data_IF_015259959047
#
_entry.id   IF_015259959047
#
_cell.length_a   1.000
_cell.length_b   1.000
_cell.length_c   1.000
_cell.angle_alpha   90.00
_cell.angle_beta   90.00
_cell.angle_gamma   90.00
#
_symmetry.space_group_name_H-M   'P 1'
#
loop_
_entity.id
_entity.type
_entity.pdbx_description
1 polymer ?
#
# COMPACT_ATOMS: atom_id res chain seq x y z
N UNK A 1 12.71 4.31 8.55
CA UNK A 1 12.27 3.28 7.85
C UNK A 1 11.68 2.91 9.15
N UNK A 2 10.27 2.25 8.94
CA UNK A 2 10.23 1.13 10.16
C UNK A 2 10.82 0.06 9.86
N UNK A 3 11.24 -0.69 10.73
CA UNK A 3 12.04 -2.03 11.21
C UNK A 3 10.97 -2.80 12.06
N UNK A 4 10.56 -4.31 11.63
CA UNK A 4 10.13 -5.40 12.15
C UNK A 4 11.17 -6.08 13.15
N UNK A 5 10.56 -6.97 13.72
CA UNK A 5 11.42 -8.02 14.58
C UNK A 5 11.36 -9.51 13.89
N UNK A 6 11.79 -10.29 14.42
CA UNK A 6 11.97 -11.64 14.78
C UNK A 6 10.56 -11.70 15.06
N UNK A 7 10.84 -11.39 16.58
CA UNK A 7 9.75 -11.25 17.66
C UNK A 7 8.39 -11.09 17.42
N UNK A 8 8.07 -10.06 16.70
CA UNK A 8 6.33 -9.23 15.78
C UNK A 8 5.91 -10.34 14.76
N UNK A 9 7.30 -10.48 13.78
CA UNK A 9 6.51 -12.44 13.32
C UNK A 9 6.38 -13.30 14.14
N UNK A 10 6.63 -13.89 15.09
CA UNK A 10 6.21 -14.83 15.97
C UNK A 10 4.95 -14.48 16.32
N UNK A 11 5.30 -13.36 17.05
CA UNK A 11 3.83 -13.04 18.12
C UNK A 11 2.49 -12.74 17.16
N UNK A 12 2.69 -12.64 15.41
CA UNK A 12 1.93 -11.84 14.95
C UNK A 12 1.05 -13.15 14.04
N UNK A 13 2.58 -13.70 13.60
CA UNK A 13 2.16 -14.69 12.37
C UNK A 13 2.45 -15.96 12.79
N UNK A 14 2.48 -16.54 14.09
CA UNK A 14 3.11 -17.78 14.37
C UNK A 14 1.87 -18.77 14.01
N UNK A 15 0.61 -18.59 13.90
CA UNK A 15 -0.68 -19.73 13.91
C UNK A 15 -0.88 -20.01 12.43
N UNK A 16 -0.61 -18.29 11.66
CA UNK A 16 -1.27 -18.25 10.37
C UNK A 16 -0.45 -19.11 9.70
N UNK A 17 1.03 -18.77 10.01
CA UNK A 17 2.65 -18.99 8.90
C UNK A 17 2.80 -20.64 9.37
N UNK A 18 1.62 -21.05 10.78
CA UNK A 18 2.25 -22.97 10.94
C UNK A 18 3.88 -22.54 12.20
N UNK A 19 4.29 -22.01 12.34
CA UNK A 19 6.15 -21.36 12.98
C UNK A 19 6.61 -21.48 14.49
N UNK A 20 7.53 -22.29 14.05
CA UNK A 20 7.98 -22.42 15.78
C UNK A 20 9.42 -22.85 15.62
N UNK A 21 10.01 -21.91 17.00
CA UNK A 21 11.20 -21.44 16.88
C UNK A 21 11.86 -23.00 17.69
N UNK A 22 12.96 -22.94 16.57
CA UNK A 22 13.94 -24.51 17.26
C UNK A 22 15.23 -23.68 17.75
N UNK A 23 15.29 -23.12 17.28
CA UNK A 23 16.88 -22.01 18.36
C UNK A 23 16.92 -20.72 18.26
N UNK A 24 17.66 -20.06 18.98
CA UNK A 24 17.59 -18.57 19.11
C UNK A 24 16.77 -17.36 19.39
N UNK A 25 15.99 -17.93 20.63
CA UNK A 25 15.29 -17.34 21.44
C UNK A 25 15.78 -16.03 22.06
N UNK A 26 16.86 -16.19 22.56
CA UNK A 26 17.58 -14.77 22.47
C UNK A 26 18.18 -13.69 21.69
N UNK A 27 17.61 -13.83 20.06
CA UNK A 27 18.37 -13.08 19.40
C UNK A 27 16.83 -12.85 18.39
N UNK A 28 15.38 -12.81 19.29
CA UNK A 28 14.14 -12.47 18.32
C UNK A 28 14.22 -11.14 18.04
N UNK A 29 15.17 -10.29 18.77
CA UNK A 29 15.33 -8.99 18.52
C UNK A 29 16.08 -8.37 17.11
N UNK A 30 16.72 -9.43 16.56
CA UNK A 30 17.03 -8.68 14.97
C UNK A 30 15.59 -8.47 13.88
N UNK A 31 16.21 -7.39 13.21
CA UNK A 31 15.37 -6.80 12.60
C UNK A 31 15.24 -7.40 11.16
N UNK A 32 14.02 -6.92 10.54
CA UNK A 32 13.60 -7.48 9.15
C UNK A 32 13.44 -6.00 8.91
N UNK A 33 14.16 -5.47 7.79
CA UNK A 33 13.69 -4.31 7.29
C UNK A 33 13.54 -4.53 5.39
N UNK A 34 13.23 -5.29 5.27
CA UNK A 34 12.47 -5.51 3.76
C UNK A 34 11.89 -6.59 3.94
N UNK A 35 10.69 -6.74 2.70
CA UNK A 35 9.49 -7.43 2.66
C UNK A 35 10.03 -8.25 1.70
N UNK A 36 11.38 -8.73 0.90
CA UNK A 36 11.30 -9.77 -0.18
C UNK A 36 12.32 -10.75 1.02
N UNK A 37 11.99 -11.94 0.17
CA UNK A 37 12.49 -13.15 0.99
C UNK A 37 13.97 -13.72 0.25
N UNK A 38 14.50 -14.18 0.55
CA UNK A 38 15.66 -15.01 0.01
C UNK A 38 15.68 -16.76 -0.06
N UNK A 39 16.54 -17.25 -0.77
CA UNK A 39 16.11 -18.73 -1.19
C UNK A 39 17.72 -18.83 -1.50
N UNK A 40 18.64 -19.77 -0.50
CA UNK A 40 20.13 -19.27 -0.49
C UNK A 40 20.65 -20.55 -1.34
N UNK A 41 20.36 -21.31 -2.17
CA UNK A 41 20.39 -22.21 -2.91
C UNK A 41 21.93 -22.46 -3.17
N UNK A 42 22.50 -21.35 -3.99
CA UNK A 42 23.29 -20.89 -4.50
C UNK A 42 25.05 -20.30 -3.07
N UNK A 43 24.37 -19.95 -2.07
CA UNK A 43 24.82 -19.69 -0.83
C UNK A 43 24.88 -21.12 -0.31
N UNK A 44 24.67 -21.22 -0.23
CA UNK A 44 25.10 -23.05 0.76
C UNK A 44 25.62 -23.98 -0.61
N UNK A 45 25.40 -23.77 -1.84
CA UNK A 45 26.84 -24.96 -2.46
C UNK A 45 27.91 -23.57 -2.90
N UNK A 46 28.03 -22.58 -1.99
CA UNK A 46 29.48 -22.11 -1.84
C UNK A 46 29.48 -20.39 -2.89
N UNK A 47 28.26 -20.27 -3.19
CA UNK A 47 28.58 -19.14 -4.19
C UNK A 47 27.76 -17.48 -3.52
N UNK A 48 28.26 -17.07 -2.93
CA UNK A 48 27.99 -16.29 -2.22
C UNK A 48 27.62 -14.49 -2.54
N UNK A 49 28.24 -14.87 -4.34
CA UNK A 49 27.81 -13.50 -4.94
C UNK A 49 26.57 -13.19 -4.71
N UNK A 50 25.96 -12.00 -5.19
CA UNK A 50 24.49 -11.80 -4.61
C UNK A 50 23.52 -12.08 -3.65
N UNK A 51 24.24 -12.83 -2.43
CA UNK A 51 23.76 -13.11 -1.16
C UNK A 51 22.86 -11.78 -0.20
N UNK A 52 21.79 -11.66 -0.52
CA UNK A 52 20.92 -11.06 -0.22
C UNK A 52 20.86 -11.06 1.35
N UNK A 53 21.75 -10.97 2.39
CA UNK A 53 21.44 -11.31 3.68
C UNK A 53 20.35 -10.39 4.55
N UNK A 54 20.35 -9.27 3.90
CA UNK A 54 19.25 -8.37 4.95
C UNK A 54 17.73 -9.32 5.42
N UNK A 55 17.68 -10.14 3.84
CA UNK A 55 15.99 -10.67 3.58
C UNK A 55 16.03 -11.88 4.75
N UNK A 56 15.17 -12.31 5.01
CA UNK A 56 14.58 -13.74 5.57
C UNK A 56 14.98 -15.00 4.75
N UNK A 57 15.57 -15.66 5.30
CA UNK A 57 16.10 -17.14 4.77
C UNK A 57 15.22 -17.88 4.67
N UNK A 58 14.83 -18.87 3.31
CA UNK A 58 14.29 -19.60 2.96
C UNK A 58 14.43 -20.90 2.30
N UNK A 59 14.38 -21.98 3.76
CA UNK A 59 15.01 -23.34 3.44
C UNK A 59 13.55 -24.19 2.70
N UNK A 60 14.25 -24.26 1.20
CA UNK A 60 12.54 -24.83 0.69
C UNK A 60 13.21 -26.61 0.65
N UNK A 61 12.46 -27.34 0.04
CA UNK A 61 12.78 -29.03 -0.73
C UNK A 61 14.26 -28.76 -1.17
N UNK A 62 14.56 -28.15 -1.97
CA UNK A 62 15.91 -28.16 -2.80
C UNK A 62 16.83 -27.62 -2.14
N UNK A 63 16.70 -26.74 -0.90
CA UNK A 63 17.87 -26.23 -0.05
C UNK A 63 18.11 -27.50 0.91
N UNK A 64 17.04 -27.65 1.88
CA UNK A 64 17.06 -28.79 2.63
C UNK A 64 17.40 -30.06 1.89
N UNK A 65 17.21 -31.10 0.95
CA UNK A 65 18.08 -31.74 0.17
C UNK A 65 19.72 -31.74 -0.02
N UNK A 66 20.26 -30.50 -0.51
CA UNK A 66 21.05 -30.31 -0.83
C UNK A 66 21.85 -30.12 0.47
N UNK A 67 21.65 -29.70 1.49
CA UNK A 67 22.31 -29.88 3.04
C UNK A 67 22.30 -31.04 3.71
N UNK A 68 21.44 -32.27 3.20
CA UNK A 68 21.54 -33.58 3.52
C UNK A 68 22.45 -34.38 2.80
N UNK A 69 22.91 -34.20 1.19
CA UNK A 69 23.77 -34.69 0.35
C UNK A 69 25.15 -34.25 0.76
N UNK A 70 25.20 -32.48 0.86
CA UNK A 70 26.55 -31.82 0.86
C UNK A 70 27.57 -32.82 1.93
N UNK A 71 28.69 -32.38 1.73
CA UNK A 71 29.97 -33.08 2.89
C UNK A 71 29.69 -31.59 3.91
N UNK A 72 30.04 -32.03 4.69
CA UNK A 72 29.46 -31.80 6.28
C UNK A 72 30.64 -30.45 6.42
N UNK A 73 32.07 -30.90 5.91
CA UNK A 73 32.51 -29.44 6.03
C UNK A 73 32.41 -28.39 5.09
N UNK A 74 32.00 -28.68 4.16
CA UNK A 74 31.89 -27.63 2.66
C UNK A 74 30.64 -26.93 3.14
N UNK A 75 29.71 -27.82 3.97
CA UNK A 75 27.81 -27.03 4.33
C UNK A 75 28.57 -26.01 5.28
N UNK A 76 29.47 -26.75 6.38
CA UNK A 76 29.47 -26.18 7.81
C UNK A 76 30.44 -24.31 7.41
N UNK A 77 31.55 -24.82 6.24
CA UNK A 77 31.90 -23.20 6.04
C UNK A 77 31.02 -22.30 5.57
N UNK A 78 30.31 -22.95 4.17
CA UNK A 78 28.98 -22.14 4.12
C UNK A 78 28.44 -21.42 4.25
N UNK A 79 27.83 -22.51 5.56
CA UNK A 79 25.99 -21.89 6.26
C UNK A 79 27.53 -20.60 7.43
N UNK A 80 29.01 -20.59 7.49
CA UNK A 80 29.39 -19.66 8.55
C UNK A 80 29.65 -18.70 7.59
N UNK A 81 29.57 -18.84 6.49
CA UNK A 81 29.68 -17.11 5.63
C UNK A 81 28.64 -17.04 5.37
N UNK A 82 27.73 -17.32 5.36
CA UNK A 82 25.95 -16.98 5.22
C UNK A 82 25.27 -16.24 6.47
N UNK A 83 25.57 -16.90 7.58
CA UNK A 83 24.91 -16.77 8.75
C UNK A 83 26.19 -15.93 9.61
N UNK A 84 27.09 -15.11 9.54
CA UNK A 84 28.21 -14.40 10.37
C UNK A 84 27.76 -13.20 9.63
N UNK A 85 26.76 -13.12 8.65
CA UNK A 85 26.42 -11.54 8.98
C UNK A 85 25.40 -10.42 8.73
N UNK A 86 25.47 -9.69 9.73
CA UNK A 86 25.09 -9.26 10.81
C UNK A 86 23.70 -8.45 10.36
N UNK A 87 23.28 -8.36 9.42
CA UNK A 87 22.06 -8.00 8.59
C UNK A 87 20.86 -9.45 8.78
N UNK A 88 21.69 -10.36 8.71
CA UNK A 88 20.78 -11.67 8.77
C UNK A 88 19.10 -12.03 9.67
N UNK A 89 18.24 -11.66 9.59
CA UNK A 89 17.49 -11.51 10.37
C UNK A 89 16.88 -13.06 10.97
N UNK A 90 16.71 -14.39 10.80
CA UNK A 90 16.00 -14.62 10.64
C UNK A 90 16.30 -16.14 9.36
N UNK A 91 16.16 -17.58 9.75
CA UNK A 91 16.29 -18.42 8.80
C UNK A 91 15.28 -19.70 9.08
N UNK A 92 14.19 -19.56 7.87
CA UNK A 92 13.17 -20.69 7.98
C UNK A 92 13.15 -21.74 7.00
N UNK A 93 12.87 -23.07 7.98
CA UNK A 93 12.61 -24.43 6.87
C UNK A 93 10.87 -24.34 6.53
N UNK A 94 10.85 -24.66 5.29
CA UNK A 94 9.43 -24.93 5.50
C UNK A 94 9.00 -26.37 4.88
N UNK A 95 8.08 -26.75 4.67
CA UNK A 95 7.23 -27.82 4.81
C UNK A 95 7.68 -28.97 5.60
N UNK A 96 7.67 -28.78 6.92
CA UNK A 96 8.14 -29.75 8.27
C UNK A 96 9.24 -30.76 8.25
N UNK A 97 10.62 -30.05 7.04
CA UNK A 97 11.12 -30.84 7.23
C UNK A 97 12.00 -30.64 8.78
N UNK A 98 12.55 -31.72 8.76
CA UNK A 98 13.92 -31.49 10.25
C UNK A 98 14.99 -30.79 9.41
N UNK A 99 15.37 -29.90 10.81
CA UNK A 99 16.19 -29.26 10.28
C UNK A 99 17.59 -29.91 10.29
N UNK A 100 18.89 -30.28 9.99
CA UNK A 100 19.53 -30.58 9.76
C UNK A 100 20.78 -30.48 10.96
N UNK A 101 21.56 -31.06 12.02
CA UNK A 101 22.21 -31.09 12.97
C UNK A 101 23.32 -29.88 12.42
N UNK A 102 23.99 -30.10 11.16
CA UNK A 102 25.07 -28.45 10.84
C UNK A 102 24.38 -27.47 10.90
N UNK A 103 23.15 -27.31 10.20
CA UNK A 103 22.16 -26.12 10.69
C UNK A 103 21.91 -25.30 11.72
N UNK A 104 21.14 -26.59 12.25
CA UNK A 104 21.15 -26.00 13.99
C UNK A 104 22.32 -25.73 14.50
N UNK A 105 23.56 -26.24 14.70
CA UNK A 105 24.56 -25.68 15.43
C UNK A 105 25.36 -24.69 14.92
N UNK A 106 25.04 -24.25 13.46
CA UNK A 106 25.48 -23.08 13.02
C UNK A 106 24.55 -21.69 13.49
N UNK A 107 23.23 -21.96 13.38
CA UNK A 107 22.59 -20.87 13.52
C UNK A 107 22.49 -20.85 15.16
N UNK A 108 22.78 -22.01 16.34
CA UNK A 108 23.95 -21.14 17.20
C UNK A 108 24.95 -20.64 17.76
N UNK A 109 25.60 -21.17 17.20
CA UNK A 109 26.98 -20.51 16.71
C UNK A 109 26.87 -18.99 16.64
N UNK A 110 25.89 -18.56 15.89
CA UNK A 110 25.64 -17.61 15.09
C UNK A 110 24.84 -16.30 15.51
N UNK A 111 24.31 -17.03 16.67
CA UNK A 111 22.82 -16.46 16.89
C UNK A 111 22.09 -15.66 16.25
N UNK A 112 21.47 -16.60 15.46
CA UNK A 112 20.26 -16.62 14.14
C UNK A 112 19.18 -17.78 14.79
N UNK A 113 18.02 -17.11 14.87
CA UNK A 113 16.83 -17.66 15.02
C UNK A 113 17.23 -18.68 13.81
N UNK A 114 16.04 -19.97 14.45
CA UNK A 114 16.08 -20.98 12.88
C UNK A 114 13.95 -21.11 13.57
N UNK A 115 13.62 -20.73 12.24
CA UNK A 115 12.19 -21.11 13.10
C UNK A 115 11.93 -22.42 11.66
N UNK A 116 10.73 -22.75 12.33
CA UNK A 116 10.20 -24.15 11.08
C UNK A 116 9.04 -23.70 10.90
N UNK A 117 8.42 -24.03 9.64
CA UNK A 117 6.69 -23.62 9.06
C UNK A 117 6.24 -25.56 8.31
N UNK A 118 5.22 -25.31 8.91
CA UNK A 118 4.72 -26.64 8.62
C UNK A 118 3.73 -26.28 7.12
N UNK A 119 3.60 -25.28 6.69
CA UNK A 119 3.77 -24.53 5.22
C UNK A 119 4.12 -25.44 3.98
N UNK A 120 3.96 -25.32 3.05
CA UNK A 120 5.04 -25.71 1.79
C UNK A 120 5.81 -24.17 1.58
N UNK A 121 6.60 -24.44 0.49
CA UNK A 121 7.60 -23.37 0.62
C UNK A 121 6.74 -22.12 -0.41
N UNK A 122 5.86 -22.20 -0.93
CA UNK A 122 5.69 -20.97 -2.17
C UNK A 122 4.14 -20.90 -1.29
N UNK A 123 3.24 -20.98 -0.41
CA UNK A 123 2.34 -21.13 0.80
C UNK A 123 2.68 -19.88 1.48
N UNK A 124 3.88 -20.58 1.82
CA UNK A 124 4.56 -20.02 3.31
C UNK A 124 5.05 -18.34 2.85
N UNK A 125 5.69 -17.92 1.35
CA UNK A 125 6.16 -16.83 0.72
C UNK A 125 5.30 -16.52 0.95
N UNK A 126 4.08 -16.73 0.09
CA UNK A 126 2.74 -16.06 -0.64
C UNK A 126 2.41 -15.12 1.02
N UNK A 127 2.06 -16.20 1.96
CA UNK A 127 1.60 -15.46 3.36
C UNK A 127 2.60 -14.31 4.13
N UNK A 128 3.96 -14.83 3.78
CA UNK A 128 5.10 -13.91 4.32
C UNK A 128 5.01 -12.54 4.20
N UNK A 129 5.12 -13.15 2.74
CA UNK A 129 5.42 -11.60 1.55
C UNK A 129 4.38 -10.87 1.96
N UNK A 130 3.19 -11.24 1.72
CA UNK A 130 1.17 -10.49 2.28
C UNK A 130 1.98 -9.23 3.71
N UNK A 131 2.17 -10.41 4.24
CA UNK A 131 2.07 -9.21 5.86
C UNK A 131 3.58 -8.54 5.81
N UNK A 132 4.39 -8.54 5.11
CA UNK A 132 5.49 -7.99 5.17
C UNK A 132 5.47 -6.59 4.27
N UNK A 133 4.82 -6.83 3.04
CA UNK A 133 4.65 -5.80 2.48
C UNK A 133 3.27 -4.96 2.98
N UNK A 134 2.26 -5.54 4.02
CA UNK A 134 1.49 -4.36 4.68
C UNK A 134 2.15 -3.72 5.38
N UNK A 135 3.22 -4.12 6.70
CA UNK A 135 3.94 -3.86 7.89
C UNK A 135 5.09 -3.38 7.15
N UNK A 136 5.48 -3.29 6.40
CA UNK A 136 6.82 -2.11 5.94
C UNK A 136 6.39 -1.38 4.43
N UNK A 137 5.27 -1.37 4.24
CA UNK A 137 5.25 -0.18 3.66
C UNK A 137 4.89 1.27 3.73
N UNK A 138 5.49 1.89 2.72
CA UNK A 138 5.45 3.24 3.14
C UNK A 138 4.22 3.89 3.61
N UNK A 139 4.45 5.16 4.50
CA UNK A 139 2.70 5.57 4.63
C UNK A 139 3.58 7.07 4.86
N UNK A 140 2.50 7.97 4.29
CA UNK A 140 2.54 9.24 4.39
C UNK A 140 1.06 9.66 5.24
N UNK A 141 1.42 10.78 5.98
CA UNK A 141 0.61 11.37 6.35
C UNK A 141 0.29 12.97 6.24
N UNK A 142 -1.19 13.22 5.56
CA UNK A 142 -1.40 14.03 4.87
C UNK A 142 -2.55 14.86 5.47
N UNK A 143 -2.97 16.49 5.55
CA UNK A 143 -3.75 16.86 5.62
C UNK A 143 -5.65 17.35 4.66
N UNK A 144 -6.58 16.65 4.69
CA UNK A 144 -7.42 16.27 3.85
C UNK A 144 -8.61 15.94 4.75
N UNK A 145 -9.63 15.79 3.69
CA UNK A 145 -10.85 14.30 3.45
C UNK A 145 -10.93 13.44 2.82
N UNK A 146 -11.20 12.25 3.33
CA UNK A 146 -11.34 10.97 2.43
C UNK A 146 -12.57 10.65 2.33
N UNK A 147 -12.96 10.28 1.37
CA UNK A 147 -14.64 9.89 0.85
C UNK A 147 -14.37 8.73 -0.21
N UNK A 148 -15.22 7.60 0.10
CA UNK A 148 -15.62 7.03 -0.96
C UNK A 148 -17.00 7.25 -1.93
N UNK A 149 -16.38 7.62 -2.77
CA UNK A 149 -17.88 8.19 -3.59
C UNK A 149 -18.10 7.15 -5.00
N UNK A 150 -18.87 6.86 -4.84
CA UNK A 150 -19.31 5.16 -5.77
C UNK A 150 -18.11 4.46 -5.77
N UNK A 151 -17.56 3.80 -5.23
CA UNK A 151 -16.11 3.09 -4.58
C UNK A 151 -15.37 3.62 -5.04
N UNK A 152 -14.77 4.92 -5.40
CA UNK A 152 -13.81 5.48 -5.65
C UNK A 152 -13.26 6.22 -4.57
N UNK A 153 -11.93 5.70 -4.19
CA UNK A 153 -11.09 6.50 -2.47
C UNK A 153 -11.02 8.37 -3.54
N UNK A 154 -11.50 9.60 -2.89
CA UNK A 154 -11.84 10.76 -3.15
C UNK A 154 -10.98 11.97 -1.79
N UNK A 155 -9.26 11.78 -2.27
CA UNK A 155 -8.57 12.46 -1.39
C UNK A 155 -9.30 14.00 -1.74
N UNK A 156 -9.72 14.93 -1.01
CA UNK A 156 -9.96 16.39 -0.41
C UNK A 156 -9.13 17.01 0.28
N UNK A 157 -8.70 17.99 -0.53
CA UNK A 157 -7.35 18.82 0.14
C UNK A 157 -7.94 20.52 -0.18
N UNK A 158 -6.99 20.72 0.40
CA UNK A 158 -7.68 22.39 -0.05
C UNK A 158 -7.30 23.23 1.70
N UNK A 159 -7.01 24.80 1.80
CA UNK A 159 -6.70 25.66 2.42
C UNK A 159 -7.64 25.31 3.87
N UNK A 160 -7.93 25.47 4.82
CA UNK A 160 -8.34 25.52 5.99
C UNK A 160 -9.44 26.64 5.45
N UNK A 161 -10.27 25.72 6.50
CA UNK A 161 -11.23 26.50 6.24
C UNK A 161 -12.48 26.65 4.34
N UNK A 162 -11.86 25.79 3.57
CA UNK A 162 -12.68 25.85 2.01
C UNK A 162 -13.70 25.08 2.26
N UNK A 163 -14.38 24.79 3.22
CA UNK A 163 -15.36 23.81 3.46
C UNK A 163 -15.05 22.12 2.82
N UNK A 164 -14.05 21.89 3.10
CA UNK A 164 -14.08 19.81 3.06
C UNK A 164 -14.81 19.54 3.85
N UNK A 165 -14.76 19.46 5.36
CA UNK A 165 -15.29 18.90 5.96
C UNK A 165 -16.98 19.00 5.81
N UNK A 166 -17.62 20.18 5.81
CA UNK A 166 -19.02 20.42 5.05
C UNK A 166 -19.15 19.48 4.53
N UNK A 167 -18.25 19.80 2.83
CA UNK A 167 -18.41 19.01 1.75
C UNK A 167 -19.02 17.42 1.86
N UNK A 168 -17.72 16.87 2.33
CA UNK A 168 -17.74 15.76 3.20
C UNK A 168 -18.85 15.32 4.12
N UNK A 169 -19.74 15.89 4.82
CA UNK A 169 -20.50 15.58 5.76
C UNK A 169 -21.90 16.00 4.55
N UNK A 170 -21.62 16.70 3.82
CA UNK A 170 -23.12 16.71 2.56
C UNK A 170 -22.58 15.14 1.79
N UNK A 171 -21.68 14.83 1.44
CA UNK A 171 -21.33 13.53 1.16
C UNK A 171 -22.39 12.58 1.66
N UNK A 172 -21.59 12.24 2.82
CA UNK A 172 -22.37 11.37 3.83
C UNK A 172 -23.68 11.24 3.61
N UNK A 173 -24.20 12.72 3.66
CA UNK A 173 -25.86 12.59 3.46
C UNK A 173 -26.75 12.07 2.15
N UNK A 174 -25.51 12.24 1.15
CA UNK A 174 -26.01 11.91 -0.33
C UNK A 174 -25.70 9.72 -0.38
N UNK A 175 -25.45 9.36 0.86
CA UNK A 175 -25.28 8.00 0.80
C UNK A 175 -23.82 7.94 0.27
N UNK A 176 -22.36 8.64 0.07
CA UNK A 176 -21.23 7.85 0.26
C UNK A 176 -20.86 7.73 1.66
N UNK A 177 -19.49 7.60 1.62
CA UNK A 177 -18.59 6.97 3.04
C UNK A 177 -17.46 7.64 3.36
N UNK A 178 -17.73 7.74 4.72
CA UNK A 178 -16.20 8.36 5.33
C UNK A 178 -15.41 7.60 5.61
N UNK A 179 -14.23 8.05 4.98
CA UNK A 179 -12.59 7.33 5.44
C UNK A 179 -12.25 7.71 6.81
N UNK A 180 -11.93 9.56 6.29
CA UNK A 180 -11.13 10.06 7.41
C UNK A 180 -11.55 11.67 7.33
N UNK A 181 -11.41 12.43 8.25
CA UNK A 181 -10.99 13.70 8.33
C UNK A 181 -10.13 14.15 9.10
N UNK A 182 -10.12 15.13 8.54
CA UNK A 182 -8.78 16.21 9.20
C UNK A 182 -6.92 15.40 8.54
N UNK A 183 -6.79 14.53 8.77
CA UNK A 183 -5.75 13.56 9.01
C UNK A 183 -5.73 12.59 7.79
N UNK A 184 -5.19 12.03 6.91
CA UNK A 184 -5.60 11.08 6.59
C UNK A 184 -3.95 10.08 6.23
N UNK A 185 -3.84 8.95 6.29
CA UNK A 185 -2.51 8.00 6.73
C UNK A 185 -2.84 7.18 5.87
N UNK A 186 -1.74 7.88 4.60
CA UNK A 186 -1.89 6.93 3.04
C UNK A 186 -0.49 6.30 2.67
N UNK A 187 -0.81 4.64 2.80
CA UNK A 187 -0.22 3.37 2.62
C UNK A 187 0.38 3.48 0.93
N UNK A 188 1.47 3.20 0.76
CA UNK A 188 2.00 2.45 -0.52
C UNK A 188 1.95 1.16 -0.21
N UNK A 189 0.85 0.20 -0.95
CA UNK A 189 1.09 -1.31 -1.28
C UNK A 189 1.86 -1.40 -2.24
N UNK A 190 1.80 -2.99 -2.05
CA UNK A 190 2.56 -3.62 -3.56
C UNK A 190 2.21 -3.14 -4.83
N UNK A 191 3.04 -3.17 -6.24
CA UNK A 191 2.29 -2.91 -6.57
C UNK A 191 1.44 -1.01 -7.11
N UNK A 192 2.46 -0.25 -6.68
CA UNK A 192 2.00 0.76 -6.53
C UNK A 192 0.58 1.24 -6.36
N UNK A 193 -0.01 0.51 -5.43
CA UNK A 193 -1.53 1.06 -4.79
C UNK A 193 -1.83 1.70 -3.30
N UNK A 194 -2.08 2.72 -4.11
CA UNK A 194 -2.56 3.52 -2.81
C UNK A 194 -3.44 3.55 -1.73
N UNK A 195 -3.17 2.96 -0.49
CA UNK A 195 -4.87 2.47 0.10
C UNK A 195 -4.41 4.21 1.19
N UNK A 196 -6.01 4.72 1.46
CA UNK A 196 -6.04 5.57 2.66
C UNK A 196 -6.79 4.87 3.71
N UNK A 197 -6.45 5.64 4.87
CA UNK A 197 -7.13 4.94 5.89
C UNK A 197 -7.17 6.10 7.07
N UNK A 198 -7.76 6.56 8.00
CA UNK A 198 -7.75 7.28 9.33
C UNK A 198 -7.29 6.27 10.72
N UNK A 199 -6.10 7.32 10.73
CA UNK A 199 -5.44 6.80 12.41
C UNK A 199 -6.47 7.43 13.17
N UNK A 200 -5.73 6.19 14.03
CA UNK A 200 -6.56 5.83 15.64
C UNK A 200 -6.10 7.17 16.33
N UNK A 201 -6.97 8.13 17.16
CA UNK A 201 -7.90 7.84 17.67
C UNK A 201 -9.09 8.43 16.75
N UNK A 202 -8.97 9.04 15.75
CA UNK A 202 -9.66 10.42 15.12
C UNK A 202 -10.61 9.41 14.22
N UNK A 203 -11.03 8.05 14.14
CA UNK A 203 -11.95 7.38 13.53
C UNK A 203 -13.34 8.01 13.88
N UNK A 204 -14.43 8.02 12.76
CA UNK A 204 -15.46 7.95 12.60
C UNK A 204 -16.07 9.60 13.01
N UNK A 205 -15.10 9.91 13.74
CA UNK A 205 -15.07 11.46 14.20
C UNK A 205 -14.53 12.72 12.95
N UNK A 206 -15.29 13.82 12.92
CA UNK A 206 -15.73 14.97 12.35
C UNK A 206 -15.40 15.95 12.31
N UNK A 207 -14.81 17.06 12.77
CA UNK A 207 -14.89 18.56 13.11
C UNK A 207 -15.87 19.34 12.09
N UNK A 208 -17.10 19.77 12.90
CA UNK A 208 -17.90 20.81 11.79
C UNK A 208 -17.83 22.00 12.12
N UNK A 209 -17.84 23.06 11.80
CA UNK A 209 -17.06 24.39 12.08
C UNK A 209 -19.18 24.91 12.60
N UNK A 210 -19.59 25.28 13.57
CA UNK A 210 -20.49 25.68 14.46
C UNK A 210 -21.10 24.96 14.84
N UNK A 211 -20.60 23.33 15.18
CA UNK A 211 -21.36 22.39 15.51
C UNK A 211 -20.47 21.55 16.67
N UNK A 212 -19.06 21.89 16.36
CA UNK A 212 -17.83 20.93 16.74
C UNK A 212 -17.62 19.51 16.88
N UNK A 213 -17.16 18.68 17.50
CA UNK A 213 -16.94 16.97 16.88
C UNK A 213 -18.19 16.59 17.07
N UNK A 214 -18.25 15.73 15.58
CA UNK A 214 -19.57 14.92 15.24
C UNK A 214 -19.05 13.52 15.22
N UNK A 215 -19.37 12.32 15.59
CA UNK A 215 -19.67 11.09 15.19
C UNK A 215 -20.63 10.61 14.31
N UNK A 216 -19.80 10.47 13.16
CA UNK A 216 -20.41 9.92 11.68
C UNK A 216 -21.28 8.74 11.62
N UNK A 217 -20.40 7.83 12.15
CA UNK A 217 -20.91 6.27 12.17
C UNK A 217 -22.46 6.67 13.83
N UNK A 218 -22.74 7.28 14.07
CA UNK A 218 -23.76 7.29 15.39
C UNK A 218 -24.51 7.99 14.84
N UNK A 219 -24.45 9.25 13.90
CA UNK A 219 -25.49 9.93 13.07
C UNK A 219 -26.16 9.46 11.80
N UNK A 220 -25.17 8.37 11.41
CA UNK A 220 -25.81 8.21 9.87
C UNK A 220 -25.75 6.80 9.70
N UNK A 221 -25.10 5.34 10.58
CA UNK A 221 -25.13 4.51 10.78
C UNK A 221 -23.52 3.66 10.72
N UNK A 222 -23.41 2.62 10.14
CA UNK A 222 -22.26 1.73 9.87
C UNK A 222 -22.03 1.71 8.62
N UNK A 223 -22.53 1.89 8.07
CA UNK A 223 -22.84 2.26 6.35
C UNK A 223 -22.12 3.19 5.89
N UNK A 224 -22.05 4.28 6.61
CA UNK A 224 -21.65 5.64 6.12
C UNK A 224 -20.19 5.72 6.68
N UNK A 225 -19.47 4.79 7.16
CA UNK A 225 -18.18 4.98 7.39
C UNK A 225 -17.24 3.57 6.96
N UNK A 226 -16.06 3.71 6.31
CA UNK A 226 -15.06 2.83 5.78
C UNK A 226 -13.80 2.95 6.73
N UNK A 227 -12.97 1.78 6.81
CA UNK A 227 -11.89 1.62 7.21
C UNK A 227 -10.54 1.84 6.46
N UNK A 228 -10.74 1.53 5.24
CA UNK A 228 -9.69 1.83 4.38
C UNK A 228 -10.29 2.31 2.72
N UNK A 229 -9.85 2.40 1.66
CA UNK A 229 -10.05 3.11 0.42
C UNK A 229 -8.90 2.77 -0.64
N UNK A 230 -8.87 2.75 -1.37
CA UNK A 230 -8.35 2.79 -2.39
C UNK A 230 -7.92 4.35 -3.15
N UNK A 231 -6.89 4.70 -3.06
CA UNK A 231 -7.11 6.35 -3.86
C UNK A 231 -6.76 6.32 -5.17
N UNK A 232 -8.07 6.82 -5.66
CA UNK A 232 -8.30 6.85 -7.13
C UNK A 232 -8.52 8.09 -8.01
N UNK A 233 -8.67 9.26 -7.11
CA UNK A 233 -9.14 10.73 -7.29
C UNK A 233 -8.21 11.35 -6.29
N UNK A 234 -7.44 12.64 -6.72
CA UNK A 234 -7.36 14.00 -5.91
C UNK A 234 -7.90 14.86 -6.06
N UNK A 235 -8.67 15.57 -5.02
CA UNK A 235 -9.28 17.10 -5.24
C UNK A 235 -8.99 17.83 -4.73
N UNK A 236 -8.72 19.13 -5.43
CA UNK A 236 -8.16 20.51 -4.08
C UNK A 236 -8.95 20.98 -4.52
N UNK A 237 -9.22 21.60 -3.70
CA UNK A 237 -10.25 22.61 -3.31
C UNK A 237 -9.75 24.16 -3.62
N UNK A 238 -9.88 25.04 -4.22
CA UNK A 238 -9.04 26.07 -4.28
C UNK A 238 -9.98 27.52 -4.25
N UNK A 239 -9.03 28.41 -3.60
CA UNK A 239 -10.30 30.21 -3.93
C UNK A 239 -10.39 30.42 -5.27
N UNK A 240 -11.59 30.99 -5.50
CA UNK A 240 -12.21 31.24 -6.84
C UNK A 240 -11.05 32.39 -7.03
N UNK A 241 -10.32 32.37 -8.32
CA UNK A 241 -9.46 33.47 -8.94
C UNK A 241 -9.85 33.66 -10.33
N UNK A 242 -10.59 34.71 -10.86
CA UNK A 242 -10.86 35.24 -12.10
C UNK A 242 -9.15 35.22 -12.82
N UNK A 243 -8.43 35.59 -12.50
CA UNK A 243 -7.14 35.57 -13.12
C UNK A 243 -6.49 34.06 -13.60
N UNK A 244 -7.12 33.25 -12.53
CA UNK A 244 -6.68 32.09 -13.04
C UNK A 244 -6.92 31.17 -14.11
N UNK A 245 -6.24 30.63 -15.02
CA UNK A 245 -6.21 30.04 -16.23
C UNK A 245 -6.39 28.42 -16.00
N UNK A 246 -8.28 28.54 -16.05
CA UNK A 246 -8.96 27.73 -15.44
C UNK A 246 -8.78 26.70 -17.14
N UNK A 247 -8.26 25.43 -16.97
CA UNK A 247 -8.83 24.49 -17.71
C UNK A 247 -10.49 24.37 -18.38
N UNK A 248 -11.03 24.70 -19.12
CA UNK A 248 -12.22 24.73 -20.03
C UNK A 248 -12.91 24.06 -20.13
N UNK A 249 -11.88 22.83 -20.96
CA UNK A 249 -11.80 21.85 -22.03
C UNK A 249 -11.64 20.39 -21.38
N UNK A 250 -11.19 20.35 -20.28
CA UNK A 250 -11.04 19.05 -19.66
C UNK A 250 -9.95 18.03 -20.15
N UNK A 251 -9.08 18.89 -21.10
CA UNK A 251 -8.30 18.11 -21.96
C UNK A 251 -6.63 17.81 -21.33
N UNK A 252 -6.66 18.90 -20.22
CA UNK A 252 -5.32 18.63 -19.61
C UNK A 252 -5.61 18.04 -18.54
N UNK A 253 -4.55 16.77 -18.15
CA UNK A 253 -4.22 15.53 -17.48
C UNK A 253 -3.60 15.89 -16.44
N UNK A 254 -3.92 16.59 -15.50
CA UNK A 254 -3.31 17.05 -14.27
C UNK A 254 -3.35 15.74 -13.12
N UNK A 255 -1.81 15.49 -12.40
CA UNK A 255 -1.64 14.28 -11.75
C UNK A 255 -1.21 14.77 -9.94
N UNK A 256 -1.33 14.26 -9.19
CA UNK A 256 -0.39 14.94 -7.81
C UNK A 256 0.22 13.58 -8.07
N UNK A 257 1.42 13.89 -7.55
CA UNK A 257 2.64 12.71 -6.90
C UNK A 257 2.13 12.85 -5.19
N UNK A 258 2.06 11.44 -4.87
CA UNK A 258 1.38 10.63 -3.33
C UNK A 258 2.75 10.10 -3.11
N UNK A 259 3.40 9.91 -2.12
CA UNK A 259 4.64 8.91 -2.34
C UNK A 259 5.71 9.36 -3.72
N UNK A 260 5.63 7.55 -4.39
CA UNK A 260 5.84 7.34 -5.51
C UNK A 260 5.01 7.45 -6.89
N UNK A 261 3.52 7.78 -6.42
CA UNK A 261 2.48 6.96 -7.27
C UNK A 261 1.94 8.14 -8.28
N UNK A 262 1.48 8.72 -9.33
CA UNK A 262 0.91 10.08 -9.58
C UNK A 262 -0.80 9.50 -9.71
N UNK A 263 -1.46 10.28 -8.82
CA UNK A 263 -2.90 10.16 -8.90
C UNK A 263 -3.93 11.63 -9.90
N UNK A 264 -4.69 10.95 -10.38
CA UNK A 264 -5.26 12.06 -10.95
C UNK A 264 -5.63 13.04 -10.31
N UNK A 265 -5.48 14.27 -10.51
CA UNK A 265 -6.04 15.61 -9.86
C UNK A 265 -6.99 16.33 -10.17
N UNK A 266 -7.99 16.62 -9.83
CA UNK A 266 -9.43 17.80 -10.16
C UNK A 266 -9.10 18.99 -9.10
N UNK A 267 -8.84 20.24 -9.74
CA UNK A 267 -8.80 21.83 -9.25
C UNK A 267 -10.51 22.14 -9.16
N UNK A 268 -10.81 22.03 -7.69
CA UNK A 268 -12.29 23.17 -7.84
C UNK A 268 -12.54 24.17 -6.82
N UNK A 269 -12.54 25.31 -7.84
CA UNK A 269 -12.84 26.57 -7.12
C UNK A 269 -13.71 26.58 -6.23
N UNK A 270 -13.98 27.15 -5.27
CA UNK A 270 -14.86 27.25 -4.58
C UNK A 270 -15.19 28.91 -4.12
N UNK A 271 -16.81 28.73 -4.56
CA UNK A 271 -17.56 30.39 -4.67
C UNK A 271 -18.67 30.56 -3.99
N UNK A 272 -19.62 31.36 -3.73
CA UNK A 272 -20.99 31.12 -3.06
C UNK A 272 -21.82 30.86 -4.56
N UNK A 273 -22.73 29.68 -4.21
CA UNK A 273 -23.41 28.71 -4.79
C UNK A 273 -23.38 27.78 -5.40
N UNK A 274 -21.66 27.30 -5.75
CA UNK A 274 -21.69 26.41 -6.27
C UNK A 274 -21.81 25.33 -5.11
N UNK A 275 -22.22 23.86 -5.00
CA UNK A 275 -22.45 22.59 -4.55
C UNK A 275 -21.30 21.52 -5.02
N UNK A 276 -20.41 21.83 -4.27
CA UNK A 276 -19.28 21.19 -4.23
C UNK A 276 -19.30 19.99 -4.07
N UNK A 277 -20.13 19.39 -3.59
CA UNK A 277 -20.51 17.58 -3.34
C UNK A 277 -20.59 17.32 -4.53
N UNK A 278 -21.57 18.01 -5.25
CA UNK A 278 -22.38 17.78 -6.64
C UNK A 278 -20.91 17.72 -7.40
N UNK A 279 -19.96 18.86 -7.44
CA UNK A 279 -18.77 18.49 -8.67
C UNK A 279 -17.92 17.52 -7.73
N UNK A 280 -17.58 17.40 -6.79
CA UNK A 280 -16.76 15.61 -6.61
C UNK A 280 -17.88 15.09 -6.94
N UNK A 281 -19.01 14.79 -6.94
CA UNK A 281 -19.67 13.26 -7.45
C UNK A 281 -19.07 13.58 -9.12
N UNK A 282 -19.61 14.17 -9.71
CA UNK A 282 -19.26 14.16 -11.42
C UNK A 282 -17.74 14.20 -11.78
N UNK A 283 -16.92 14.76 -11.07
CA UNK A 283 -15.56 14.24 -10.54
C UNK A 283 -15.41 12.89 -10.87
N UNK A 284 -15.69 12.18 -9.88
CA UNK A 284 -15.76 11.22 -9.42
C UNK A 284 -16.21 9.94 -10.58
N UNK A 285 -17.21 10.57 -11.48
CA UNK A 285 -17.64 9.72 -12.29
C UNK A 285 -17.10 9.63 -13.26
N UNK A 286 -16.75 11.10 -14.01
CA UNK A 286 -15.74 10.95 -15.21
C UNK A 286 -14.30 10.37 -14.92
N UNK A 287 -14.01 10.40 -13.62
CA UNK A 287 -12.70 9.53 -13.26
C UNK A 287 -12.92 7.99 -13.87
N UNK A 288 -14.04 7.41 -13.26
CA UNK A 288 -14.33 6.67 -13.23
C UNK A 288 -14.79 5.60 -15.23
N UNK A 289 -14.93 7.07 -15.89
CA UNK A 289 -15.59 6.97 -17.23
C UNK A 289 -14.17 6.75 -17.74
N UNK A 290 -12.75 7.25 -17.23
CA UNK A 290 -11.84 7.39 -18.15
C UNK A 290 -10.76 6.39 -18.19
N UNK A 291 -10.90 5.44 -16.13
CA UNK A 291 -10.74 4.19 -15.92
C UNK A 291 -11.14 2.88 -17.18
N UNK A 292 -12.67 3.21 -17.59
CA UNK A 292 -12.89 2.10 -18.36
C UNK A 292 -12.62 2.18 -19.73
N UNK A 293 -11.78 3.87 -20.15
CA UNK A 293 -11.65 3.90 -21.48
C UNK A 293 -12.10 5.16 -22.12
N UNK A 294 -13.11 5.72 -21.47
CA UNK A 294 -14.08 6.79 -21.96
C UNK A 294 -13.83 8.04 -21.37
N UNK A 295 -13.10 8.91 -22.67
CA UNK A 295 -12.62 10.44 -22.56
C UNK A 295 -13.27 11.20 -22.88
N UNK A 296 -14.56 11.86 -22.66
CA UNK A 296 -15.69 12.50 -22.92
C UNK A 296 -14.73 14.07 -23.73
N UNK A 297 -13.78 14.61 -23.42
CA UNK A 297 -13.17 16.09 -23.60
C UNK A 297 -12.60 15.40 -24.48
N UNK A 298 -12.43 14.60 -25.29
CA UNK A 298 -11.86 13.96 -26.08
C UNK A 298 -12.61 13.29 -27.45
N UNK A 299 -13.50 13.17 -26.55
CA UNK A 299 -14.73 12.74 -27.51
C UNK A 299 -15.56 14.54 -28.56
N UNK A 300 -15.47 14.76 -27.61
CA UNK A 300 -16.37 15.98 -27.77
C UNK A 300 -15.40 16.67 -29.33
N UNK A 301 -13.80 16.99 -28.69
CA UNK A 301 -12.82 17.81 -29.32
C UNK A 301 -13.11 17.00 -31.14
N UNK A 302 -12.71 15.58 -31.08
CA UNK A 302 -12.95 14.80 -32.14
C UNK A 302 -14.25 15.15 -32.99
N UNK A 303 -15.11 15.20 -31.83
CA UNK A 303 -16.50 15.84 -32.90
C UNK A 303 -16.69 17.21 -33.37
N UNK A 304 -15.97 17.72 -33.17
CA UNK A 304 -15.85 19.40 -33.03
C UNK A 304 -14.18 19.22 -34.75
N UNK A 305 -13.54 18.84 -34.33
CA UNK A 305 -12.29 18.72 -35.85
C UNK A 305 -13.01 18.25 -36.71
N UNK A 306 -13.78 17.12 -36.47
CA UNK A 306 -14.98 16.15 -37.69
C UNK A 306 -15.67 17.13 -38.34
N UNK A 307 -16.30 18.36 -37.57
CA UNK A 307 -17.47 18.99 -38.28
C UNK A 307 -16.69 20.49 -38.42
N UNK A 308 -15.84 20.72 -38.50
CA UNK A 308 -14.44 21.80 -39.22
C UNK A 308 -13.75 21.43 -40.22
N UNK A 309 -13.56 20.32 -40.10
CA UNK A 309 -13.18 19.78 -41.37
C UNK A 309 -13.63 20.24 -43.07
N UNK A 310 -13.64 20.87 -43.97
CA UNK A 310 -14.34 21.14 -45.20
C UNK A 310 -14.83 19.41 -45.79
N UNK A 311 -16.20 19.68 -46.68
CA UNK A 311 -16.70 18.49 -46.95
C UNK A 311 -15.45 19.10 -48.43
N UNK A 312 -14.77 17.69 -48.71
CA UNK A 312 -13.94 17.87 -50.10
C UNK A 312 -15.58 17.47 -50.51
N UNK A 313 -16.05 18.29 -51.50
CA UNK A 313 -16.81 17.63 -52.51
C UNK A 313 -15.65 17.17 -53.37
N UNK A 314 -16.18 15.74 -53.84
CA UNK A 314 -15.36 15.23 -55.09
C UNK A 314 -15.18 16.16 -56.41
N UNK A 315 -14.46 16.49 -56.83
CA UNK A 315 -14.41 16.84 -58.41
C UNK A 315 -14.53 15.73 -58.99
N UNK A 316 -15.52 15.97 -59.90
CA UNK A 316 -16.07 15.04 -60.72
C UNK A 316 -15.12 15.88 -61.98
#
# INVERSE_FOLDING_TARGET
>A
MRSLTVGDLLEERRERLKLELITGRGALGREITTPEVNRPGLALAGYPAHFRAERIQIIGRGEHAYCLTASAKDLAANLEKMLSRPSLPCLVITGDFKPPQALTQSCRKFKVPLLRSGLDTAEFIGELSAWLDDRLAPVLRVHGVLVSVYDLGVLIQGEAGLGKSECALELVKRGHILVADDVVEIRQKYGGVLVGSCPEPLKHYMEVRGLGIIDIKQLFGVGSILNMVQLGLAVRLEHWDPQAAMDRTGLERQAAKIIDVSVPLVRIPVSPGRNLAVLIEVASLNQRLKITGHFSAERFNRSLIARMSPRREPRT
#
